data_IF_999205979749
#
_entry.id   IF_999205979749
#
_cell.length_a   1.000
_cell.length_b   1.000
_cell.length_c   1.000
_cell.angle_alpha   90.00
_cell.angle_beta   90.00
_cell.angle_gamma   90.00
#
_symmetry.space_group_name_H-M   'P 1'
#
loop_
_entity.id
_entity.type
_entity.pdbx_description
1 polymer ?
#
# COMPACT_ATOMS: atom_id res chain seq x y z
N UNK A 1 19.12 -19.44 -14.66
CA UNK A 1 20.29 -18.03 -14.69
C UNK A 1 20.20 -17.47 -13.57
N UNK A 2 21.58 -17.34 -12.79
CA UNK A 2 21.76 -16.06 -12.26
C UNK A 2 21.33 -15.22 -12.70
N UNK A 3 20.41 -14.42 -12.07
CA UNK A 3 19.91 -13.30 -13.10
C UNK A 3 20.91 -12.28 -13.24
N UNK A 4 22.05 -12.37 -13.73
CA UNK A 4 23.31 -11.57 -13.73
C UNK A 4 23.16 -9.92 -13.75
N UNK A 5 23.18 -9.39 -12.57
CA UNK A 5 23.27 -7.97 -12.54
C UNK A 5 22.20 -7.86 -11.53
N UNK A 6 21.25 -8.79 -10.87
CA UNK A 6 19.96 -8.47 -9.93
C UNK A 6 20.92 -8.83 -8.28
N UNK A 7 20.53 -7.93 -7.87
CA UNK A 7 20.87 -8.49 -6.00
C UNK A 7 22.21 -8.19 -5.83
N UNK A 8 23.20 -6.45 -6.61
CA UNK A 8 24.06 -5.88 -6.26
C UNK A 8 23.78 -4.86 -5.58
N UNK A 9 22.50 -4.76 -5.20
CA UNK A 9 22.31 -3.12 -4.16
C UNK A 9 22.61 -3.90 -2.71
N UNK A 10 22.66 -2.69 -1.96
CA UNK A 10 22.92 -2.73 -0.40
C UNK A 10 21.65 -2.89 0.38
N UNK A 11 20.71 -2.78 -0.24
CA UNK A 11 19.04 -2.86 -0.38
C UNK A 11 18.70 -4.18 0.27
N UNK A 12 17.10 -4.02 0.97
CA UNK A 12 16.58 -5.50 1.44
C UNK A 12 15.84 -5.50 -0.07
N UNK A 13 15.68 -6.94 -0.52
CA UNK A 13 15.50 -6.99 -1.68
C UNK A 13 14.23 -8.35 -1.35
N UNK A 14 13.11 -8.08 -1.92
CA UNK A 14 12.03 -9.15 -1.15
C UNK A 14 12.12 -10.37 -1.90
N UNK A 15 12.59 -10.81 -3.03
CA UNK A 15 12.77 -11.99 -3.84
C UNK A 15 13.97 -12.82 -2.89
N UNK A 16 15.13 -12.14 -3.25
CA UNK A 16 16.82 -12.51 -2.69
C UNK A 16 17.00 -12.20 -1.48
N UNK A 17 18.23 -13.09 -1.28
CA UNK A 17 18.88 -12.34 -0.47
C UNK A 17 20.51 -13.15 -0.18
N UNK A 18 21.58 -12.52 -0.42
CA UNK A 18 22.70 -13.37 -0.41
C UNK A 18 22.80 -13.93 -1.63
N UNK A 19 22.20 -13.51 -3.23
CA UNK A 19 22.10 -14.78 -4.35
C UNK A 19 21.02 -16.02 -4.12
N UNK A 20 20.26 -16.09 -3.03
CA UNK A 20 19.08 -17.12 -3.07
C UNK A 20 18.34 -16.56 -2.59
N UNK A 21 17.12 -17.15 -3.43
CA UNK A 21 16.02 -17.02 -2.94
C UNK A 21 15.40 -16.87 -1.51
N UNK A 22 14.33 -15.99 -1.03
CA UNK A 22 14.13 -15.87 0.35
C UNK A 22 13.48 -17.58 0.87
N UNK A 23 13.25 -17.82 2.23
CA UNK A 23 11.89 -18.94 3.01
C UNK A 23 11.24 -18.49 1.92
N UNK A 24 10.33 -19.77 1.65
CA UNK A 24 9.40 -19.66 0.89
C UNK A 24 8.94 -19.45 -0.51
N UNK A 25 9.81 -18.91 -1.07
CA UNK A 25 10.12 -18.49 -2.32
C UNK A 25 10.57 -19.23 -3.67
N UNK A 26 10.94 -20.31 -3.44
CA UNK A 26 11.87 -21.20 -3.94
C UNK A 26 10.93 -21.69 -5.41
N UNK A 27 9.81 -21.80 -5.29
CA UNK A 27 8.67 -22.27 -6.53
C UNK A 27 8.73 -21.08 -7.54
N UNK A 28 8.07 -20.13 -7.10
CA UNK A 28 8.58 -18.39 -7.68
C UNK A 28 10.09 -17.86 -8.39
N UNK A 29 11.16 -18.64 -7.73
CA UNK A 29 12.52 -18.19 -8.05
C UNK A 29 12.44 -19.52 -9.44
N UNK A 30 12.20 -20.50 -9.07
CA UNK A 30 12.17 -21.94 -10.14
C UNK A 30 11.29 -20.82 -11.21
N UNK A 31 10.52 -20.94 -11.30
CA UNK A 31 9.61 -20.40 -11.97
C UNK A 31 10.11 -19.13 -13.11
N UNK A 32 10.69 -18.08 -12.46
CA UNK A 32 11.72 -17.05 -12.85
C UNK A 32 12.80 -17.37 -13.68
N UNK A 33 13.38 -18.75 -12.92
CA UNK A 33 14.63 -19.33 -13.64
C UNK A 33 14.07 -20.20 -14.48
N UNK A 34 12.96 -21.32 -15.07
CA UNK A 34 12.56 -21.37 -16.01
C UNK A 34 12.05 -20.46 -17.37
N UNK A 35 12.35 -19.42 -17.36
CA UNK A 35 11.92 -18.41 -18.66
C UNK A 35 12.91 -17.50 -19.01
N UNK A 36 12.78 -17.60 -19.98
CA UNK A 36 13.93 -17.25 -20.93
C UNK A 36 13.79 -15.22 -21.07
N UNK A 37 14.21 -14.15 -21.23
CA UNK A 37 13.99 -13.17 -21.42
C UNK A 37 13.01 -12.61 -23.14
N UNK A 38 12.75 -13.21 -23.64
CA UNK A 38 11.79 -13.27 -24.82
C UNK A 38 10.51 -13.85 -24.10
N UNK A 39 10.33 -14.91 -23.22
CA UNK A 39 9.12 -15.74 -22.59
C UNK A 39 8.79 -14.40 -21.46
N UNK A 40 8.92 -13.79 -20.76
CA UNK A 40 8.96 -12.83 -19.74
C UNK A 40 8.54 -11.48 -20.67
N UNK A 41 9.00 -10.90 -22.06
CA UNK A 41 8.18 -10.20 -22.44
C UNK A 41 6.72 -10.64 -22.87
N UNK A 42 7.10 -11.61 -23.52
CA UNK A 42 5.86 -11.85 -23.48
C UNK A 42 5.05 -11.83 -22.92
N UNK A 43 4.78 -12.65 -21.66
CA UNK A 43 3.92 -12.33 -20.44
C UNK A 43 3.90 -11.15 -19.70
N UNK A 44 4.51 -10.38 -20.11
CA UNK A 44 4.38 -8.37 -20.05
C UNK A 44 3.35 -8.31 -21.06
N UNK A 45 3.23 -8.17 -22.11
CA UNK A 45 2.67 -8.05 -23.24
C UNK A 45 1.36 -8.74 -23.13
N UNK A 46 1.08 -9.96 -22.82
CA UNK A 46 -0.14 -10.39 -22.81
C UNK A 46 -1.13 -10.03 -21.55
N UNK A 47 0.07 -9.60 -20.04
CA UNK A 47 -0.61 -8.57 -19.29
C UNK A 47 -1.37 -7.43 -19.85
N UNK A 48 -0.46 -6.26 -20.12
CA UNK A 48 -0.57 -5.09 -20.79
C UNK A 48 -1.94 -5.50 -21.94
N UNK A 49 -2.15 -6.21 -22.43
CA UNK A 49 -3.37 -6.39 -23.79
C UNK A 49 -4.62 -6.98 -22.67
N UNK A 50 -4.17 -7.56 -21.86
CA UNK A 50 -5.42 -7.73 -20.62
C UNK A 50 -5.78 -6.71 -20.08
N UNK A 51 -5.40 -6.05 -19.78
CA UNK A 51 -5.74 -4.64 -19.06
C UNK A 51 -6.26 -3.87 -19.88
N UNK A 52 -5.57 -3.54 -21.54
CA UNK A 52 -6.64 -2.79 -22.36
C UNK A 52 -7.47 -3.15 -22.83
N UNK A 53 -8.09 -4.29 -22.97
CA UNK A 53 -8.90 -5.19 -23.22
C UNK A 53 -10.12 -5.10 -22.43
N UNK A 54 -9.80 -5.20 -21.15
CA UNK A 54 -10.57 -5.06 -19.45
C UNK A 54 -10.84 -3.50 -19.72
N UNK A 55 -10.54 -2.86 -20.69
CA UNK A 55 -10.97 -1.39 -20.00
C UNK A 55 -10.61 -0.33 -18.77
N UNK A 56 -9.29 -1.53 -18.10
CA UNK A 56 -8.51 -0.76 -17.15
C UNK A 56 -7.91 0.45 -16.81
N UNK A 57 -8.20 1.05 -16.98
CA UNK A 57 -7.59 2.62 -16.81
C UNK A 57 -7.72 3.48 -15.60
N UNK A 58 -6.54 4.65 -15.83
CA UNK A 58 -6.69 5.67 -14.62
C UNK A 58 -6.60 6.99 -15.23
N UNK A 59 -7.65 7.83 -15.10
CA UNK A 59 -7.27 9.43 -16.15
C UNK A 59 -6.45 10.12 -14.75
N UNK A 60 -5.11 10.68 -15.36
CA UNK A 60 -4.57 11.67 -14.92
C UNK A 60 -4.94 12.88 -15.52
N UNK A 61 -4.89 14.38 -14.32
CA UNK A 61 -5.22 14.98 -14.42
C UNK A 61 -4.31 15.91 -14.69
N UNK A 62 -4.08 16.44 -16.13
CA UNK A 62 -2.60 17.17 -16.20
C UNK A 62 -2.87 18.37 -16.87
N UNK A 63 -3.36 19.31 -16.22
CA UNK A 63 -3.25 20.94 -16.94
C UNK A 63 -4.40 21.04 -18.46
N UNK A 64 -5.53 20.32 -17.77
CA UNK A 64 -6.61 20.50 -18.73
C UNK A 64 -6.81 19.33 -19.76
N UNK A 65 -6.56 18.05 -19.65
CA UNK A 65 -6.39 17.26 -20.32
C UNK A 65 -6.82 16.09 -19.72
N UNK A 66 -8.13 15.25 -20.12
CA UNK A 66 -8.33 14.17 -19.33
C UNK A 66 -7.54 12.63 -20.39
N UNK A 67 -6.62 12.56 -19.95
CA UNK A 67 -5.78 11.56 -20.64
C UNK A 67 -5.71 10.45 -19.77
N UNK A 68 -6.61 9.58 -20.27
CA UNK A 68 -6.61 7.52 -20.09
C UNK A 68 -5.50 7.38 -20.37
N UNK A 69 -4.63 6.71 -19.38
CA UNK A 69 -3.65 5.93 -19.04
C UNK A 69 -3.60 4.86 -18.62
N UNK A 70 -3.30 3.59 -18.99
CA UNK A 70 -3.76 2.36 -19.16
C UNK A 70 -2.69 2.02 -18.09
N UNK A 71 -3.41 1.05 -16.67
CA UNK A 71 -2.67 0.80 -15.66
C UNK A 71 -1.56 -0.08 -15.90
N UNK A 72 -0.17 0.51 -15.20
CA UNK A 72 1.22 -0.05 -15.19
C UNK A 72 1.21 -1.40 -14.09
N UNK A 73 1.27 -2.45 -15.10
CA UNK A 73 0.71 -3.64 -13.98
C UNK A 73 2.10 -4.88 -14.29
N UNK A 74 2.64 -4.38 -12.95
CA UNK A 74 4.08 -5.71 -12.56
C UNK A 74 3.76 -7.13 -12.78
N UNK A 75 4.05 -8.21 -13.62
CA UNK A 75 3.74 -8.97 -13.91
C UNK A 75 4.44 -10.27 -12.66
N UNK A 76 5.78 -9.62 -12.07
CA UNK A 76 6.63 -9.93 -10.59
C UNK A 76 5.61 -9.60 -9.46
N UNK A 77 5.09 -10.48 -9.03
CA UNK A 77 4.35 -10.63 -7.45
C UNK A 77 4.95 -10.37 -6.20
N UNK A 78 5.25 -9.47 -5.64
CA UNK A 78 5.42 -8.97 -4.26
C UNK A 78 4.57 -10.15 -3.29
N UNK A 79 5.62 -11.26 -3.28
CA UNK A 79 4.50 -12.14 -2.66
C UNK A 79 5.10 -12.34 -0.79
N UNK A 80 3.78 -11.96 0.21
CA UNK A 80 4.33 -11.74 1.81
C UNK A 80 4.35 -13.12 2.28
N UNK A 81 4.78 -13.45 3.53
CA UNK A 81 4.76 -14.65 3.89
C UNK A 81 3.77 -14.71 4.86
N UNK A 82 3.45 -15.62 4.75
CA UNK A 82 2.29 -16.04 5.83
C UNK A 82 2.46 -15.25 7.62
N UNK A 83 3.82 -15.44 7.72
CA UNK A 83 3.54 -15.43 9.38
C UNK A 83 4.21 -13.73 9.38
N UNK A 84 4.29 -13.05 8.00
CA UNK A 84 4.49 -11.90 8.15
C UNK A 84 3.01 -11.12 8.32
N UNK A 85 2.72 -11.54 6.92
CA UNK A 85 1.48 -11.08 7.41
C UNK A 85 0.42 -11.02 8.58
N UNK A 86 0.48 -12.40 8.44
CA UNK A 86 -0.30 -12.55 10.11
C UNK A 86 0.29 -10.91 11.16
N UNK A 87 1.28 -10.90 11.50
CA UNK A 87 1.83 -9.61 11.98
C UNK A 87 1.26 -8.30 11.99
N UNK A 88 1.95 -8.20 10.27
CA UNK A 88 1.58 -6.98 9.44
C UNK A 88 0.06 -6.68 9.99
N UNK A 89 -1.52 -7.46 9.40
CA UNK A 89 -2.56 -7.48 10.04
C UNK A 89 -2.71 -7.51 11.33
N UNK A 90 -2.55 -7.51 12.39
CA UNK A 90 -2.00 -7.48 13.70
C UNK A 90 -1.57 -5.84 13.77
N UNK A 91 -0.71 -5.15 13.20
CA UNK A 91 -0.51 -3.61 13.20
C UNK A 91 -1.80 -2.75 12.69
N UNK A 92 -1.94 -3.60 11.41
CA UNK A 92 -2.82 -2.45 10.43
C UNK A 92 -4.14 -2.56 11.32
N UNK A 93 -4.50 -3.73 12.28
CA UNK A 93 -6.10 -3.70 13.50
C UNK A 93 -5.81 -2.51 14.37
N UNK A 94 -4.29 -2.89 15.04
CA UNK A 94 -4.15 -1.71 16.05
C UNK A 94 -4.23 -0.72 15.67
N UNK A 95 -3.73 0.08 14.89
CA UNK A 95 -3.73 1.14 13.80
C UNK A 95 -4.74 1.89 13.37
N UNK A 96 -5.71 1.36 12.97
CA UNK A 96 -7.30 1.47 12.85
C UNK A 96 -7.68 1.79 13.70
N UNK A 97 -7.81 0.74 15.19
CA UNK A 97 -8.32 1.46 16.32
C UNK A 97 -8.00 2.32 16.64
N UNK A 98 -6.59 3.13 16.93
CA UNK A 98 -6.13 3.80 17.42
C UNK A 98 -6.97 5.27 16.83
N UNK A 99 -6.29 5.13 15.20
CA UNK A 99 -7.12 6.05 14.17
C UNK A 99 -8.78 6.28 14.43
N UNK A 100 -9.41 5.49 14.90
CA UNK A 100 -10.78 5.87 15.22
C UNK A 100 -11.13 6.46 16.88
N UNK A 101 -10.37 6.07 17.18
CA UNK A 101 -9.81 6.57 18.99
C UNK A 101 -9.65 8.12 19.02
N UNK A 102 -8.24 8.32 18.21
CA UNK A 102 -8.02 9.53 17.84
C UNK A 102 -8.94 10.78 17.64
N UNK A 103 -9.15 10.21 16.05
CA UNK A 103 -10.80 11.20 15.48
C UNK A 103 -11.79 11.12 16.47
N UNK A 104 -12.37 10.51 16.87
CA UNK A 104 -13.33 10.68 17.87
C UNK A 104 -12.61 11.49 19.12
N UNK A 105 -11.25 11.63 19.95
CA UNK A 105 -10.92 12.13 20.95
C UNK A 105 -10.65 13.71 20.16
N UNK A 106 -10.33 14.25 19.34
CA UNK A 106 -10.19 15.27 18.66
C UNK A 106 -11.02 16.40 18.28
N UNK A 107 -12.56 15.23 17.90
CA UNK A 107 -13.83 15.96 17.49
C UNK A 107 -14.74 15.69 19.04
N UNK A 108 -13.99 15.33 20.09
CA UNK A 108 -15.10 15.66 21.48
C UNK A 108 -13.92 15.83 22.80
N UNK A 109 -13.66 14.99 23.25
CA UNK A 109 -13.03 15.57 24.88
C UNK A 109 -11.82 16.40 24.36
N UNK A 110 -10.45 15.95 23.64
CA UNK A 110 -9.77 16.18 22.94
C UNK A 110 -8.94 16.04 24.29
N UNK A 111 -8.52 14.96 24.92
CA UNK A 111 -7.65 14.38 26.10
C UNK A 111 -6.54 14.81 25.25
N UNK A 112 -5.70 14.11 24.18
CA UNK A 112 -4.72 14.00 23.47
C UNK A 112 -3.90 15.41 23.77
N UNK A 113 -4.90 16.33 23.08
CA UNK A 113 -4.12 17.72 23.36
C UNK A 113 -4.40 18.39 24.50
N UNK A 114 -5.12 18.43 25.53
CA UNK A 114 -5.17 18.41 26.97
C UNK A 114 -4.05 17.90 27.79
N UNK A 115 -3.46 16.25 27.43
CA UNK A 115 -2.60 16.01 27.93
C UNK A 115 -1.21 16.15 27.09
N UNK A 116 -1.23 17.39 25.59
CA UNK A 116 -0.21 17.82 25.38
C UNK A 116 0.72 17.14 24.75
N UNK A 117 0.25 15.32 24.48
CA UNK A 117 0.25 14.04 23.60
C UNK A 117 0.38 14.75 22.06
N UNK A 118 -0.54 15.74 22.13
CA UNK A 118 -0.60 16.44 20.30
C UNK A 118 -0.41 17.84 20.18
N UNK A 119 0.51 18.06 19.40
CA UNK A 119 0.33 19.97 20.15
C UNK A 119 -1.49 20.30 19.24
N UNK A 120 -1.42 21.24 19.90
CA UNK A 120 -3.35 21.50 19.60
C UNK A 120 -2.74 22.55 18.10
N UNK A 121 -2.15 23.13 17.44
CA UNK A 121 -1.46 23.67 16.07
C UNK A 121 -1.38 22.90 15.55
N UNK A 122 -1.33 21.63 15.26
CA UNK A 122 -1.56 20.92 14.33
C UNK A 122 -3.24 20.46 13.57
N UNK A 123 -4.35 20.73 14.74
CA UNK A 123 -5.42 20.55 14.08
C UNK A 123 -5.98 22.24 13.78
N UNK A 124 -5.62 22.87 14.24
CA UNK A 124 -5.95 24.81 14.17
C UNK A 124 -5.56 24.90 12.63
N UNK A 125 -4.45 24.61 12.52
CA UNK A 125 -3.29 24.70 10.64
C UNK A 125 -4.05 23.49 9.89
N UNK A 126 -4.81 22.54 10.26
CA UNK A 126 -4.83 21.60 9.24
C UNK A 126 -6.07 21.88 8.45
N UNK A 127 -5.90 21.76 7.46
CA UNK A 127 -6.87 21.82 5.76
C UNK A 127 -7.84 21.13 5.69
N UNK A 128 -7.31 19.56 6.63
CA UNK A 128 -7.96 19.00 7.04
C UNK A 128 -9.53 18.37 8.07
N UNK A 129 -8.90 19.45 9.20
CA UNK A 129 -9.50 19.53 10.51
C UNK A 129 -11.30 20.01 10.00
N UNK A 130 -12.01 19.54 10.38
CA UNK A 130 -13.70 19.78 9.91
C UNK A 130 -14.82 20.30 11.31
N UNK A 131 -14.21 21.83 11.82
CA UNK A 131 -15.31 21.76 12.56
C UNK A 131 -16.63 21.12 12.82
N UNK A 132 -17.34 21.22 12.08
CA UNK A 132 -18.27 20.87 11.87
C UNK A 132 -18.81 20.00 12.26
N UNK A 133 -17.46 18.74 12.33
CA UNK A 133 -17.52 17.46 13.22
C UNK A 133 -17.48 17.25 14.11
N UNK A 134 -17.36 18.56 14.73
CA UNK A 134 -16.98 18.65 16.66
C UNK A 134 -18.40 18.57 17.73
N UNK A 135 -18.63 17.35 18.10
CA UNK A 135 -19.38 16.64 18.98
C UNK A 135 -19.87 15.64 18.38
N UNK A 136 -19.94 15.14 17.38
CA UNK A 136 -20.38 14.33 16.40
C UNK A 136 -19.92 13.06 16.78
N UNK A 137 -20.90 11.90 16.92
CA UNK A 137 -20.80 10.67 17.51
C UNK A 137 -21.06 9.62 16.49
N UNK A 138 -20.43 8.86 15.31
CA UNK A 138 -20.97 8.07 14.58
C UNK A 138 -21.28 7.02 15.13
N UNK A 139 -22.14 6.49 14.27
CA UNK A 139 -23.03 4.47 15.12
C UNK A 139 -21.51 3.69 15.31
N UNK A 140 -21.66 3.53 16.36
CA UNK A 140 -20.57 2.21 16.62
C UNK A 140 -19.09 2.93 17.02
N UNK A 141 -19.37 4.13 16.68
CA UNK A 141 -17.38 4.78 17.39
C UNK A 141 -16.61 4.65 15.87
N UNK A 142 -17.17 4.27 14.62
CA UNK A 142 -16.45 4.40 13.17
C UNK A 142 -16.18 5.50 12.75
N UNK A 143 -15.39 6.05 12.39
CA UNK A 143 -15.09 7.05 11.87
C UNK A 143 -14.73 6.64 10.69
N UNK A 144 -13.41 5.80 10.42
CA UNK A 144 -12.55 5.28 9.22
C UNK A 144 -13.05 3.84 8.63
N UNK A 145 -14.22 3.93 8.52
CA UNK A 145 -14.80 2.48 8.33
C UNK A 145 -13.71 1.51 6.94
N UNK A 146 -13.11 2.29 6.03
CA UNK A 146 -12.52 2.20 5.12
C UNK A 146 -10.80 2.90 5.15
N UNK A 147 -9.67 2.20 5.27
CA UNK A 147 -8.15 2.71 5.72
C UNK A 147 -7.62 2.13 4.53
N UNK A 148 -7.05 2.71 3.62
CA UNK A 148 -5.98 2.72 2.68
C UNK A 148 -4.60 2.56 2.58
N UNK A 149 -4.72 3.73 4.29
CA UNK A 149 -2.78 4.24 4.58
C UNK A 149 -2.17 2.95 4.95
#
# INVERSE_FOLDING_TARGET
MQIRGYGNNKTYDELFSSGKARSGLGELSKFLKSKTPAELNALRHDAELTIRSLGISFTIYSEGQNIDREWPFDIIPRTIMRKEWDHIEKGLIQRLRALNAFINDVYNDRKILKDKVVPEELLKTSKNYRAMCEGMKPAHGVWAHVCGS
#
